data_IF_089238481420
#
_entry.id   IF_089238481420
#
_cell.length_a   1.000
_cell.length_b   1.000
_cell.length_c   1.000
_cell.angle_alpha   90.00
_cell.angle_beta   90.00
_cell.angle_gamma   90.00
#
_symmetry.space_group_name_H-M   'P 1'
#
loop_
_entity.id
_entity.type
_entity.pdbx_description
1 polymer ?
#
# COMPACT_ATOMS: atom_id res chain seq x y z
N UNK A 1 34.29 0.68 10.81
CA UNK A 1 32.42 1.04 9.97
C UNK A 1 32.12 -0.39 9.41
N UNK A 2 30.75 -0.72 9.96
CA UNK A 2 30.27 -2.22 9.56
C UNK A 2 29.62 -1.62 8.36
N UNK A 3 30.12 -2.04 6.70
CA UNK A 3 29.16 -1.74 5.91
C UNK A 3 27.76 -2.28 6.10
N UNK A 4 26.87 -2.31 5.30
CA UNK A 4 25.73 -2.65 4.73
C UNK A 4 25.77 -4.17 4.81
N UNK A 5 25.09 -4.66 5.05
CA UNK A 5 24.99 -5.61 4.88
C UNK A 5 24.59 -6.74 3.86
N UNK A 6 25.21 -7.85 3.57
CA UNK A 6 25.10 -8.32 1.64
C UNK A 6 23.68 -8.93 1.72
N UNK A 7 22.98 -8.35 0.75
CA UNK A 7 22.09 -8.55 0.98
C UNK A 7 21.23 -7.46 -0.03
N UNK A 8 19.50 -7.70 -0.35
CA UNK A 8 18.50 -6.43 -0.85
C UNK A 8 17.91 -6.17 0.86
N UNK A 9 17.85 -4.95 0.30
CA UNK A 9 17.10 -4.53 1.17
C UNK A 9 16.74 -3.05 0.58
N UNK A 10 15.21 -2.77 0.97
CA UNK A 10 14.83 -1.17 0.88
C UNK A 10 14.57 -0.57 1.70
N UNK A 11 14.14 0.23 1.46
CA UNK A 11 13.37 1.11 2.90
C UNK A 11 12.11 1.32 2.90
N UNK A 12 11.96 2.36 4.34
CA UNK A 12 10.55 2.34 4.23
C UNK A 12 10.24 4.06 4.80
N UNK A 13 9.72 4.66 4.57
CA UNK A 13 9.20 6.03 5.42
C UNK A 13 9.14 5.83 6.85
N UNK A 14 10.09 6.54 7.78
CA UNK A 14 9.61 6.48 9.10
C UNK A 14 8.41 6.74 9.17
N UNK A 15 7.77 7.71 8.52
CA UNK A 15 6.46 8.52 9.02
C UNK A 15 5.09 7.50 9.32
N UNK A 16 5.17 6.35 8.98
CA UNK A 16 4.39 5.41 8.51
C UNK A 16 4.06 4.84 9.96
N UNK A 17 5.42 4.60 10.77
CA UNK A 17 4.91 4.20 12.74
C UNK A 17 4.09 5.30 13.21
N UNK A 18 4.02 6.76 12.45
CA UNK A 18 3.29 8.06 13.44
C UNK A 18 1.43 7.96 12.60
N UNK A 19 1.32 7.13 11.70
CA UNK A 19 0.01 7.46 11.21
C UNK A 19 -1.03 6.43 11.71
N UNK A 20 -0.92 5.82 12.42
CA UNK A 20 -2.15 4.99 13.16
C UNK A 20 -1.84 3.52 12.65
N UNK A 21 -1.45 3.35 11.75
CA UNK A 21 -1.59 1.84 11.06
C UNK A 21 -1.41 1.12 11.75
N UNK A 22 -2.49 -0.15 10.97
CA UNK A 22 -2.31 -1.61 11.93
C UNK A 22 -1.19 -2.58 11.38
N UNK A 23 -0.80 -3.38 12.34
CA UNK A 23 0.64 -4.11 11.62
C UNK A 23 0.33 -4.96 9.96
N UNK A 24 -0.87 -5.09 9.92
CA UNK A 24 -1.54 -5.50 8.88
C UNK A 24 -1.36 -4.34 7.75
N UNK A 25 -1.47 -3.43 7.66
CA UNK A 25 -1.19 -2.24 6.83
C UNK A 25 0.25 -1.80 6.26
N UNK A 26 0.94 -1.78 7.80
CA UNK A 26 2.37 -1.89 7.53
C UNK A 26 2.90 -2.67 6.58
N UNK A 27 2.20 -4.12 6.95
CA UNK A 27 3.27 -5.29 6.25
C UNK A 27 3.21 -4.98 5.07
N UNK A 28 1.71 -4.59 4.46
CA UNK A 28 1.17 -4.80 3.00
C UNK A 28 1.55 -3.70 2.27
N UNK A 29 1.87 -2.16 3.08
CA UNK A 29 2.70 -1.09 2.45
C UNK A 29 4.14 -1.53 2.32
N UNK A 30 4.87 -2.00 2.99
CA UNK A 30 6.24 -3.00 3.31
C UNK A 30 6.26 -3.54 1.98
N UNK A 31 5.54 -4.36 1.73
CA UNK A 31 5.70 -5.27 0.40
C UNK A 31 5.30 -4.78 -1.01
N UNK A 32 4.62 -3.92 -0.66
CA UNK A 32 4.36 -3.06 -2.15
C UNK A 32 5.25 -2.55 -2.61
N UNK A 33 5.84 -1.61 -1.30
CA UNK A 33 7.27 -0.50 -1.18
C UNK A 33 8.13 -1.82 -2.26
N UNK A 34 8.37 -2.99 -2.11
CA UNK A 34 9.34 -3.42 -2.17
C UNK A 34 9.09 -4.26 -3.41
N UNK A 35 7.54 -4.27 -3.89
CA UNK A 35 7.74 -4.36 -5.24
C UNK A 35 7.26 -3.82 -6.71
N UNK A 36 7.65 -2.61 -5.74
CA UNK A 36 7.41 -1.29 -6.62
C UNK A 36 8.29 -1.48 -7.89
N UNK A 37 7.98 -0.71 -8.95
CA UNK A 37 9.27 0.06 -9.86
C UNK A 37 9.33 1.18 -9.71
N UNK A 38 10.94 1.38 -9.55
CA UNK A 38 11.43 2.45 -8.66
C UNK A 38 11.07 3.66 -10.01
N UNK A 39 10.49 3.81 -11.05
CA UNK A 39 10.57 4.52 -11.86
C UNK A 39 8.85 4.89 -11.99
N UNK A 40 8.46 4.10 -12.06
CA UNK A 40 6.76 4.43 -12.23
C UNK A 40 6.10 4.44 -10.60
N UNK A 41 7.04 3.75 -9.70
CA UNK A 41 6.09 3.97 -8.54
C UNK A 41 5.09 2.50 -8.44
N UNK A 42 5.18 1.85 -9.09
CA UNK A 42 3.73 0.94 -9.82
C UNK A 42 4.12 -0.47 -9.54
N UNK A 43 3.40 -1.14 -8.84
CA UNK A 43 3.56 -2.65 -9.20
C UNK A 43 2.36 -3.36 -9.28
N UNK A 44 1.91 -4.73 -9.72
CA UNK A 44 0.91 -5.63 -9.75
C UNK A 44 1.09 -6.99 -9.53
N UNK A 45 1.47 -7.37 -7.85
CA UNK A 45 1.16 -8.28 -7.66
C UNK A 45 0.02 -9.24 -7.58
N UNK A 46 -0.31 -10.26 -7.57
CA UNK A 46 -1.49 -11.02 -7.46
C UNK A 46 -1.99 -10.84 -6.20
N UNK A 47 -3.04 -11.64 -5.98
CA UNK A 47 -3.83 -11.35 -4.83
C UNK A 47 -3.26 -12.79 -3.80
N UNK A 48 -2.94 -13.60 -4.66
CA UNK A 48 -2.41 -15.45 -3.75
C UNK A 48 -0.85 -14.79 -3.41
N UNK A 49 -0.08 -14.25 -4.14
CA UNK A 49 0.94 -13.09 -3.82
C UNK A 49 1.09 -12.83 -2.53
N UNK A 50 0.40 -11.98 -3.04
CA UNK A 50 0.28 -10.98 -1.24
C UNK A 50 0.35 -11.65 -0.43
N UNK A 51 -1.21 -12.58 -0.45
CA UNK A 51 -1.88 -13.51 0.46
C UNK A 51 -0.47 -14.62 1.14
N UNK A 52 0.20 -15.25 0.74
CA UNK A 52 1.04 -15.88 0.55
C UNK A 52 2.61 -15.56 1.03
N UNK A 53 2.66 -14.29 0.73
CA UNK A 53 4.09 -13.65 1.34
C UNK A 53 3.80 -13.00 2.60
N UNK A 54 2.52 -12.11 2.73
CA UNK A 54 1.89 -11.62 4.36
C UNK A 54 1.30 -13.09 5.25
N UNK A 55 0.76 -13.76 5.24
CA UNK A 55 0.24 -14.96 5.51
C UNK A 55 -1.26 -14.42 5.91
N UNK A 56 -1.84 -14.02 4.82
CA UNK A 56 -3.71 -13.55 4.43
C UNK A 56 -4.02 -14.55 3.78
N UNK A 57 -4.96 -15.03 4.65
CA UNK A 57 -5.55 -16.21 4.18
C UNK A 57 -6.40 -16.01 3.40
N UNK A 58 -6.79 -15.20 2.79
CA UNK A 58 -8.15 -14.86 2.02
C UNK A 58 -7.53 -13.42 1.28
N UNK A 59 -8.14 -13.34 0.13
CA UNK A 59 -8.69 -12.20 -0.91
C UNK A 59 -9.21 -11.41 -0.24
N UNK A 60 -10.02 -11.77 0.61
CA UNK A 60 -10.68 -10.56 1.21
C UNK A 60 -10.06 -9.70 2.72
N UNK A 61 -9.61 -10.67 3.19
CA UNK A 61 -8.36 -10.10 3.84
C UNK A 61 -7.38 -8.84 3.39
N UNK A 62 -7.05 -9.29 2.07
CA UNK A 62 -5.97 -8.32 1.31
C UNK A 62 -6.36 -7.25 0.82
N UNK A 63 -7.93 -7.64 0.26
CA UNK A 63 -8.51 -6.56 0.41
C UNK A 63 -8.73 -5.43 1.09
N UNK A 64 -9.00 -5.85 2.17
CA UNK A 64 -9.24 -4.92 3.54
C UNK A 64 -8.18 -4.17 3.92
N UNK A 65 -7.36 -4.36 3.77
CA UNK A 65 -5.84 -3.67 4.04
C UNK A 65 -5.86 -2.79 3.08
N UNK A 66 -5.50 -3.44 1.62
CA UNK A 66 -5.64 -2.53 0.66
C UNK A 66 -6.38 -1.25 0.53
N UNK A 67 -7.98 -1.41 0.82
CA UNK A 67 -8.77 -0.21 0.86
C UNK A 67 -8.34 0.49 2.33
N UNK A 68 -7.74 0.08 3.68
CA UNK A 68 -7.21 0.66 4.48
C UNK A 68 -6.02 1.75 4.12
N UNK A 69 -5.10 1.56 3.39
CA UNK A 69 -4.31 2.05 2.75
C UNK A 69 -4.51 3.08 1.52
N UNK A 70 -5.35 2.76 1.09
CA UNK A 70 -5.91 3.56 0.01
C UNK A 70 -6.75 5.20 0.84
N UNK A 71 -7.35 4.81 1.48
CA UNK A 71 -8.00 5.25 2.77
C UNK A 71 -7.43 6.32 2.94
N UNK A 72 -6.19 6.31 3.24
CA UNK A 72 -4.90 6.68 4.12
C UNK A 72 -4.02 7.21 3.21
N UNK A 73 -4.55 7.41 1.74
CA UNK A 73 -3.92 8.07 0.68
C UNK A 73 -2.29 7.68 0.94
N UNK A 74 -1.78 6.36 1.21
CA UNK A 74 -0.52 5.56 1.24
C UNK A 74 -0.66 4.98 0.06
N UNK A 75 -1.28 5.05 -0.81
CA UNK A 75 -1.82 3.66 -2.12
C UNK A 75 -3.00 4.17 -3.34
N UNK A 76 -2.55 4.04 -4.31
CA UNK A 76 -3.74 4.19 -4.80
C UNK A 76 -3.92 3.00 -5.70
N UNK A 77 -5.21 2.27 -6.36
CA UNK A 77 -4.91 1.21 -7.28
C UNK A 77 -5.88 1.43 -8.64
N UNK A 78 -5.57 0.41 -9.25
CA UNK A 78 -6.42 1.00 -10.64
C UNK A 78 -6.27 -0.58 -11.53
N UNK A 79 -7.74 -0.84 -11.59
CA UNK A 79 -7.93 -2.20 -12.26
C UNK A 79 -6.80 -2.20 -13.54
N UNK A 80 -6.71 -3.43 -14.04
CA UNK A 80 -6.24 -3.53 -15.40
C UNK A 80 -7.22 -4.81 -16.02
N UNK A 81 -6.59 -4.46 -17.68
CA UNK A 81 -7.39 -5.51 -18.64
C UNK A 81 -6.17 -5.74 -19.40
N UNK A 82 -6.27 -7.22 -19.39
CA UNK A 82 -5.37 -8.23 -20.16
C UNK A 82 -6.37 -8.29 -21.64
N UNK A 83 -5.30 -8.63 -22.70
CA UNK A 83 -6.12 -9.46 -23.90
C UNK A 83 -5.33 -10.62 -23.57
N UNK A 84 -6.78 -11.45 -24.25
CA UNK A 84 -6.22 -13.00 -23.63
C UNK A 84 -6.26 -13.67 -25.31
N UNK A 85 -5.87 -15.10 -25.44
CA UNK A 85 -6.39 -15.94 -26.58
C UNK A 85 -7.13 -15.82 -27.21
N UNK A 86 -7.41 -15.12 -29.09
CA UNK A 86 -8.86 -14.78 -29.30
C UNK A 86 -9.38 -13.74 -28.60
N UNK A 87 -8.77 -12.96 -28.69
CA UNK A 87 -9.06 -11.38 -28.56
C UNK A 87 -9.96 -10.87 -27.58
N UNK A 88 -10.24 -12.05 -26.35
CA UNK A 88 -11.15 -11.34 -25.09
C UNK A 88 -10.10 -11.61 -24.20
N UNK A 89 -11.26 -10.09 -23.47
CA UNK A 89 -10.83 -9.06 -22.49
C UNK A 89 -11.00 -9.66 -21.09
N UNK A 90 -9.86 -9.95 -19.87
CA UNK A 90 -10.00 -10.40 -19.17
C UNK A 90 -9.42 -9.44 -18.05
N UNK A 91 -9.99 -9.26 -16.63
CA UNK A 91 -9.51 -8.40 -15.30
C UNK A 91 -7.75 -8.88 -15.44
N UNK A 92 -6.57 -7.99 -15.57
CA UNK A 92 -5.41 -8.19 -14.78
C UNK A 92 -5.44 -7.80 -12.96
N UNK A 93 -4.35 -8.18 -13.08
CA UNK A 93 -4.16 -7.93 -11.42
C UNK A 93 -4.48 -6.38 -11.20
N UNK A 94 -4.26 -6.00 -10.04
CA UNK A 94 -4.64 -4.76 -9.82
C UNK A 94 -3.04 -4.03 -9.78
N UNK A 95 -3.06 -2.78 -10.56
CA UNK A 95 -2.49 -2.27 -10.19
C UNK A 95 -2.04 -1.35 -8.70
N UNK A 96 -0.96 -0.97 -8.07
CA UNK A 96 -0.90 -0.93 -6.97
C UNK A 96 0.29 0.51 -6.86
N UNK A 97 0.11 1.95 -7.17
CA UNK A 97 0.80 3.05 -7.25
C UNK A 97 1.03 3.76 -5.81
N UNK A 98 2.44 3.68 -5.33
CA UNK A 98 2.89 4.10 -4.49
C UNK A 98 3.01 5.62 -4.11
N UNK A 99 2.04 6.39 -3.48
CA UNK A 99 1.73 7.86 -3.36
C UNK A 99 3.07 8.49 -2.65
N UNK A 100 3.29 9.83 -2.91
CA UNK A 100 4.50 10.26 -2.26
C UNK A 100 3.61 10.30 -0.70
N UNK A 101 4.85 9.92 0.09
CA UNK A 101 4.41 10.05 1.96
C UNK A 101 3.86 11.34 2.03
N UNK A 102 4.69 12.26 1.88
CA UNK A 102 3.97 13.38 2.23
C UNK A 102 2.40 13.79 1.92
N UNK A 103 2.05 13.42 1.02
CA UNK A 103 0.87 13.16 0.81
C UNK A 103 -0.28 12.59 1.71
N UNK A 104 0.57 11.54 1.81
CA UNK A 104 -0.51 10.60 3.18
C UNK A 104 -0.06 11.48 4.68
N UNK A 105 0.89 11.99 5.21
CA UNK A 105 1.05 12.33 6.03
C UNK A 105 0.20 13.84 6.15
N UNK A 106 0.10 14.70 5.36
CA UNK A 106 -0.85 15.83 5.25
C UNK A 106 -2.28 15.53 5.23
N UNK A 107 -2.67 14.46 4.55
CA UNK A 107 -4.15 13.96 5.02
C UNK A 107 -4.58 13.20 6.74
N UNK A 108 -3.44 12.74 7.01
CA UNK A 108 -3.34 12.42 8.37
C UNK A 108 -3.84 13.66 9.44
N UNK A 109 -2.51 14.80 9.21
CA UNK A 109 -2.78 15.37 9.88
C UNK A 109 -4.28 15.82 9.79
N UNK A 110 -4.28 16.41 8.62
CA UNK A 110 -6.10 17.13 8.60
C UNK A 110 -7.33 16.67 8.75
N UNK A 111 -7.06 14.87 9.22
CA UNK A 111 -8.10 14.11 9.65
C UNK A 111 -7.79 14.10 10.91
N UNK A 112 -6.70 14.17 11.72
CA UNK A 112 -6.63 14.65 13.16
C UNK A 112 -7.22 15.90 13.88
N UNK A 113 -6.87 16.77 13.14
CA UNK A 113 -7.36 18.09 13.16
C UNK A 113 -8.67 18.34 13.38
N UNK A 114 -9.75 17.72 12.28
CA UNK A 114 -10.57 17.66 12.18
C UNK A 114 -11.23 16.83 13.28
N UNK A 115 -10.63 15.85 13.80
CA UNK A 115 -11.26 14.80 14.83
C UNK A 115 -11.29 15.77 16.28
N UNK A 116 -9.65 16.40 16.18
CA UNK A 116 -10.12 17.67 17.67
C UNK A 116 -11.07 18.20 17.86
N UNK A 117 -11.41 19.08 16.19
CA UNK A 117 -11.79 20.26 16.74
C UNK A 117 -13.64 20.00 16.83
N UNK A 118 -14.22 18.26 16.49
CA UNK A 118 -15.40 17.89 16.23
C UNK A 118 -15.38 17.49 17.95
N UNK A 119 -14.42 16.58 18.52
CA UNK A 119 -14.77 16.76 19.72
C UNK A 119 -14.60 18.15 21.00
N UNK A 120 -14.02 18.80 20.28
CA UNK A 120 -14.40 20.41 21.32
C UNK A 120 -15.73 21.07 21.11
N UNK A 121 -16.35 20.66 20.51
CA UNK A 121 -17.50 21.13 20.18
C UNK A 121 -19.13 20.48 21.09
N UNK A 122 -18.14 19.80 21.97
CA UNK A 122 -19.77 19.40 22.70
C UNK A 122 -19.61 20.16 23.74
#
# INVERSE_FOLDING_TARGET
MSQPKQGNYFMLPNEIFNMDLTAGEIALYAFLIRMEDRKTYTCYPAFKTIGEALKMGSKNTVMKYVRMLEEKELIKTEHTIVEHHYGSLRNGNLMYRILPIKQAVDSFHRRQLYNYGRRKKH
#
